data_IF_758381675770
#
_entry.id   IF_758381675770
#
_cell.length_a   1.000
_cell.length_b   1.000
_cell.length_c   1.000
_cell.angle_alpha   90.00
_cell.angle_beta   90.00
_cell.angle_gamma   90.00
#
_symmetry.space_group_name_H-M   'P 1'
#
loop_
_entity.id
_entity.type
_entity.pdbx_description
1 polymer ?
#
# COMPACT_ATOMS: atom_id res chain seq x y z
N UNK A 1 -1.30 14.09 -10.42
CA UNK A 1 -1.10 14.57 -9.16
C UNK A 1 -1.27 16.08 -9.04
N UNK A 2 -1.80 16.66 -8.68
CA UNK A 2 -2.06 18.28 -8.66
C UNK A 2 -2.34 19.01 -7.60
N UNK A 3 -2.50 20.20 -6.93
CA UNK A 3 -2.23 20.79 -6.28
C UNK A 3 -3.67 21.43 -5.75
N UNK A 4 -4.06 21.54 -4.52
CA UNK A 4 -5.75 21.57 -4.08
C UNK A 4 -6.01 23.14 -4.78
N UNK A 5 -4.79 24.07 -5.16
CA UNK A 5 -4.97 25.74 -6.14
C UNK A 5 -5.47 24.93 -7.35
N UNK A 6 -4.92 23.89 -7.97
CA UNK A 6 -5.06 23.91 -9.22
C UNK A 6 -6.62 23.02 -9.44
N UNK A 7 -7.17 22.09 -8.94
CA UNK A 7 -8.25 21.83 -8.73
C UNK A 7 -9.66 22.53 -8.02
N UNK A 8 -9.40 23.49 -7.22
CA UNK A 8 -10.55 24.41 -6.62
C UNK A 8 -10.75 25.31 -8.26
N UNK A 9 -9.45 25.91 -8.68
CA UNK A 9 -9.55 26.52 -9.88
C UNK A 9 -10.77 25.74 -10.62
N UNK A 10 -10.87 24.44 -10.87
CA UNK A 10 -12.22 24.05 -12.27
C UNK A 10 -13.46 24.37 -11.63
N UNK A 11 -13.09 24.56 -10.45
CA UNK A 11 -15.49 24.80 -9.50
C UNK A 11 -15.62 23.19 -9.90
N UNK A 12 -15.25 22.32 -10.27
CA UNK A 12 -16.02 21.19 -9.88
C UNK A 12 -16.57 20.27 -8.56
N UNK A 13 -15.25 20.81 -7.63
CA UNK A 13 -15.05 19.90 -6.80
C UNK A 13 -16.26 21.05 -5.49
N UNK A 14 -17.41 20.03 -4.72
CA UNK A 14 -18.44 20.94 -3.92
C UNK A 14 -17.60 21.08 -2.40
N UNK A 15 -16.84 20.78 -1.93
CA UNK A 15 -15.54 20.71 -1.02
C UNK A 15 -13.99 21.22 -1.64
N UNK A 16 -13.51 22.37 -1.05
CA UNK A 16 -11.96 22.65 -1.49
C UNK A 16 -10.86 22.13 -1.43
N UNK A 17 -10.16 21.71 -1.65
CA UNK A 17 -8.98 20.74 -1.06
C UNK A 17 -7.85 22.51 -0.09
N UNK A 18 -7.38 22.50 0.80
CA UNK A 18 -6.63 23.64 0.79
C UNK A 18 -5.33 23.40 0.07
N UNK A 19 -5.17 24.48 -0.39
CA UNK A 19 -4.15 24.80 -1.70
C UNK A 19 -2.66 24.40 -1.91
N UNK A 20 -2.20 23.98 -0.56
CA UNK A 20 -0.91 23.31 -0.83
C UNK A 20 -0.95 21.92 -0.10
N UNK A 21 -2.31 21.30 -0.53
CA UNK A 21 -2.15 19.78 -0.20
C UNK A 21 -2.26 19.36 -1.73
N UNK A 22 -1.60 18.05 -1.80
CA UNK A 22 -1.59 17.00 -2.65
C UNK A 22 -2.93 16.20 -2.94
N UNK A 23 -3.61 16.56 -4.29
CA UNK A 23 -4.67 15.96 -5.11
C UNK A 23 -4.34 15.03 -6.04
N UNK A 24 -5.21 13.74 -5.75
CA UNK A 24 -5.15 12.69 -6.57
C UNK A 24 -6.62 12.98 -7.69
N UNK A 25 -6.31 13.22 -8.90
CA UNK A 25 -7.62 13.56 -9.72
C UNK A 25 -7.37 12.55 -10.49
N UNK A 26 -8.54 12.05 -11.26
CA UNK A 26 -8.39 11.08 -12.10
C UNK A 26 -9.50 11.64 -13.39
N UNK A 27 -8.83 10.99 -14.95
CA UNK A 27 -9.92 11.09 -15.39
C UNK A 27 -10.61 10.16 -15.83
N UNK A 28 -11.93 10.24 -16.28
CA UNK A 28 -12.12 8.84 -16.63
C UNK A 28 -12.25 9.05 -18.45
N UNK A 29 -12.53 7.52 -18.70
CA UNK A 29 -12.20 7.51 -20.20
C UNK A 29 -13.42 7.98 -21.04
N UNK A 30 -14.98 8.59 -20.47
CA UNK A 30 -15.63 8.81 -21.12
C UNK A 30 -16.86 9.35 -20.07
N UNK A 31 -17.70 10.70 -20.45
CA UNK A 31 -18.67 11.05 -19.58
C UNK A 31 -20.00 10.05 -19.14
N UNK A 32 -19.66 9.89 -17.95
CA UNK A 32 -20.98 8.58 -17.29
C UNK A 32 -22.31 9.24 -17.68
N UNK A 33 -22.73 8.16 -18.37
CA UNK A 33 -24.56 8.53 -18.48
C UNK A 33 -25.36 8.16 -17.37
N UNK A 34 -26.35 8.20 -17.60
CA UNK A 34 -27.71 7.94 -16.53
C UNK A 34 -27.17 6.29 -15.77
N UNK A 35 -27.31 5.72 -15.11
CA UNK A 35 -26.97 4.57 -14.23
C UNK A 35 -25.87 4.06 -14.79
N UNK A 36 -25.02 4.42 -15.61
CA UNK A 36 -23.83 4.00 -15.40
C UNK A 36 -22.88 4.22 -14.37
N UNK A 37 -21.69 3.07 -14.41
CA UNK A 37 -20.92 3.31 -13.08
C UNK A 37 -19.50 2.75 -13.98
N UNK A 38 -18.20 3.21 -13.66
CA UNK A 38 -16.67 2.71 -13.49
C UNK A 38 -16.58 2.07 -12.76
N UNK A 39 -15.22 1.60 -12.57
CA UNK A 39 -14.56 1.28 -11.48
C UNK A 39 -12.91 2.02 -11.49
N UNK A 40 -12.64 2.54 -10.51
CA UNK A 40 -11.26 3.67 -10.51
C UNK A 40 -10.78 2.51 -9.62
N UNK A 41 -9.53 2.43 -9.63
CA UNK A 41 -8.41 1.87 -8.62
C UNK A 41 -7.76 2.85 -8.58
N UNK A 42 -7.32 3.04 -7.08
CA UNK A 42 -6.20 3.88 -6.53
C UNK A 42 -5.20 2.75 -6.03
N UNK A 43 -3.96 3.08 -6.57
CA UNK A 43 -2.84 1.85 -6.03
C UNK A 43 -1.70 2.84 -4.96
N UNK A 44 -1.29 2.94 -3.84
CA UNK A 44 -0.19 3.98 -3.60
C UNK A 44 0.82 2.75 -3.05
N UNK A 45 1.81 3.27 -3.58
CA UNK A 45 2.95 2.66 -3.22
C UNK A 45 4.42 3.54 -2.35
N UNK A 46 4.41 3.23 -0.94
CA UNK A 46 5.38 4.10 -0.10
C UNK A 46 6.74 3.27 0.41
N UNK A 47 7.22 3.65 0.79
CA UNK A 47 8.35 3.32 1.78
C UNK A 47 7.90 2.99 3.25
N UNK A 48 7.50 2.56 3.88
CA UNK A 48 8.03 2.71 5.78
C UNK A 48 8.79 2.14 6.13
N UNK A 49 9.54 3.65 6.25
CA UNK A 49 10.50 3.83 7.57
C UNK A 49 10.64 3.17 9.23
N UNK A 50 9.40 3.89 9.45
CA UNK A 50 8.72 3.28 10.72
C UNK A 50 8.36 1.99 11.26
N UNK A 51 8.02 1.15 10.23
CA UNK A 51 7.31 -0.35 10.14
C UNK A 51 8.65 -1.42 10.41
N UNK A 52 9.95 -1.17 9.59
CA UNK A 52 10.59 -2.38 9.57
C UNK A 52 12.28 -1.80 10.72
N UNK A 53 12.53 -2.98 11.83
CA UNK A 53 13.03 -2.90 12.71
C UNK A 53 13.92 -3.93 12.30
N UNK A 54 15.29 -4.39 13.38
CA UNK A 54 16.11 -5.38 12.99
C UNK A 54 16.15 -5.49 14.88
N UNK A 55 16.15 -6.72 15.38
CA UNK A 55 16.03 -7.20 16.76
C UNK A 55 16.97 -8.24 16.87
N UNK A 56 18.02 -8.76 17.21
CA UNK A 56 19.14 -9.81 17.33
C UNK A 56 19.44 -10.47 15.75
N UNK A 57 19.42 -9.81 15.13
CA UNK A 57 19.62 -9.99 13.18
C UNK A 57 17.80 -10.87 13.15
N UNK A 58 17.23 -10.39 13.82
CA UNK A 58 15.52 -10.84 12.67
C UNK A 58 14.59 -9.30 12.34
N UNK A 59 14.46 -9.29 11.34
CA UNK A 59 13.92 -8.09 10.37
C UNK A 59 12.79 -8.20 11.26
N UNK A 60 12.01 -7.52 12.09
CA UNK A 60 10.10 -7.32 12.43
C UNK A 60 10.17 -6.13 11.49
N UNK A 61 8.66 -6.58 11.04
CA UNK A 61 7.43 -5.41 10.70
C UNK A 61 6.27 -5.54 11.06
N UNK A 62 5.76 -4.36 11.93
CA UNK A 62 4.77 -4.65 12.80
C UNK A 62 3.93 -3.43 12.40
N UNK A 63 3.09 -3.43 11.79
CA UNK A 63 1.89 -3.21 11.43
C UNK A 63 0.26 -2.91 11.50
N UNK A 64 -0.51 -2.11 11.56
CA UNK A 64 -1.81 -2.04 11.30
C UNK A 64 -2.47 -1.79 10.43
N UNK A 65 -3.23 -2.08 9.52
CA UNK A 65 -3.70 -2.21 7.97
C UNK A 65 -5.16 -2.35 7.65
N UNK A 66 -5.68 -0.89 7.38
CA UNK A 66 -7.18 -0.49 7.34
C UNK A 66 -7.86 -0.42 6.05
N UNK A 67 -6.67 -1.00 5.37
CA UNK A 67 -7.39 -1.24 3.27
C UNK A 67 -7.84 -2.49 3.08
N UNK A 68 -8.41 -2.67 2.39
CA UNK A 68 -8.94 -3.88 2.39
C UNK A 68 -8.01 -4.89 1.53
N UNK A 69 -7.02 -4.35 0.64
CA UNK A 69 -5.87 -5.08 -0.18
C UNK A 69 -4.94 -4.27 0.43
N UNK A 70 -3.63 -4.80 0.76
CA UNK A 70 -2.27 -4.42 0.97
C UNK A 70 -1.24 -5.12 0.77
N UNK A 71 -0.20 -4.85 0.37
CA UNK A 71 0.62 -5.27 -0.38
C UNK A 71 2.12 -4.94 0.50
N UNK A 72 3.07 -5.30 1.11
CA UNK A 72 3.95 -5.72 2.15
C UNK A 72 5.40 -6.11 1.65
N UNK A 73 6.15 -5.45 0.86
CA UNK A 73 7.38 -6.12 0.14
C UNK A 73 8.65 -6.19 1.47
N UNK A 74 9.75 -7.14 1.68
CA UNK A 74 10.29 -7.24 2.52
C UNK A 74 11.85 -6.86 1.64
N UNK A 75 12.84 -6.46 2.73
CA UNK A 75 13.74 -5.30 1.82
C UNK A 75 14.63 -6.44 1.33
N UNK A 76 15.83 -6.58 -0.06
CA UNK A 76 16.12 -7.64 -0.68
C UNK A 76 17.53 -8.51 0.29
N UNK A 77 17.14 -9.33 0.38
CA UNK A 77 18.17 -10.37 1.16
C UNK A 77 17.44 -10.85 2.53
N UNK A 78 16.68 -10.50 2.79
CA UNK A 78 15.37 -11.28 3.70
C UNK A 78 14.65 -11.95 2.96
N UNK A 79 13.99 -13.18 4.14
CA UNK A 79 13.15 -14.33 3.82
C UNK A 79 12.63 -14.48 5.32
N UNK A 80 11.08 -14.30 4.61
CA UNK A 80 10.12 -14.28 5.71
C UNK A 80 10.08 -15.92 6.60
N UNK A 81 9.71 -15.45 7.83
CA UNK A 81 10.12 -16.88 8.35
C UNK A 81 8.67 -16.52 9.93
N UNK A 82 7.95 -15.96 9.71
CA UNK A 82 6.77 -15.61 10.50
C UNK A 82 5.68 -14.42 9.69
N UNK A 83 4.43 -14.51 10.03
CA UNK A 83 3.21 -14.30 9.46
C UNK A 83 1.69 -13.91 10.84
N UNK A 84 1.84 -13.27 11.39
CA UNK A 84 0.44 -13.42 12.08
C UNK A 84 -0.88 -13.05 11.35
N UNK A 85 -1.05 -12.58 10.05
CA UNK A 85 -2.20 -13.13 9.29
C UNK A 85 -1.69 -13.42 7.96
N UNK A 86 -2.65 -14.66 7.56
CA UNK A 86 -2.97 -15.24 6.27
C UNK A 86 -2.68 -14.27 5.45
N UNK A 87 -1.56 -14.38 4.31
CA UNK A 87 -1.54 -13.52 3.12
C UNK A 87 -0.99 -14.74 1.63
N UNK A 88 -1.04 -14.24 0.87
CA UNK A 88 -0.64 -14.48 -0.57
C UNK A 88 1.07 -14.14 -0.49
N UNK A 89 1.83 -15.18 -0.64
CA UNK A 89 3.14 -14.93 -0.68
C UNK A 89 3.89 -15.42 -2.05
N UNK A 90 4.64 -13.96 -2.80
CA UNK A 90 5.05 -14.62 -3.91
C UNK A 90 6.33 -13.46 -4.35
N UNK A 91 7.01 -13.33 -5.25
CA UNK A 91 8.20 -12.83 -5.49
C UNK A 91 8.33 -12.01 -6.52
N UNK A 92 8.56 -10.99 -6.26
CA UNK A 92 8.43 -9.67 -7.26
C UNK A 92 10.09 -9.87 -8.00
N UNK A 93 9.83 -9.63 -9.37
CA UNK A 93 10.95 -9.30 -10.26
C UNK A 93 12.48 -9.25 -10.37
N UNK A 94 12.55 -8.87 -8.29
CA UNK A 94 14.15 -8.47 -8.09
C UNK A 94 14.28 -10.11 -7.22
N UNK A 95 13.25 -10.40 -6.98
CA UNK A 95 13.54 -11.64 -6.43
C UNK A 95 13.51 -11.32 -4.46
N UNK A 96 12.62 -10.34 -4.57
CA UNK A 96 12.10 -9.93 -2.98
C UNK A 96 10.69 -10.41 -2.84
N UNK A 97 10.47 -10.94 -1.50
CA UNK A 97 9.00 -11.45 -0.66
C UNK A 97 8.36 -10.43 -0.76
N UNK A 98 7.03 -10.62 -1.59
CA UNK A 98 6.14 -9.61 -1.37
C UNK A 98 4.84 -10.91 -0.80
N UNK A 99 4.23 -9.83 0.10
CA UNK A 99 3.35 -10.60 1.21
C UNK A 99 1.82 -9.75 0.59
N UNK A 100 0.73 -10.42 0.13
CA UNK A 100 -0.96 -9.82 0.08
C UNK A 100 -1.75 -10.16 1.26
N UNK A 101 -2.24 -9.19 1.39
CA UNK A 101 -2.69 -9.30 2.81
C UNK A 101 -4.76 -8.83 2.06
N UNK A 102 -5.28 -9.66 2.37
CA UNK A 102 -6.68 -9.06 2.18
C UNK A 102 -7.12 -9.00 3.43
N UNK A 103 -8.00 -7.63 3.98
CA UNK A 103 -8.80 -7.17 5.02
C UNK A 103 -10.42 -7.62 4.47
N UNK A 104 -11.51 -8.43 4.98
CA UNK A 104 -12.46 -8.61 4.66
C UNK A 104 -13.57 -7.98 5.66
N UNK A 105 -12.82 -7.05 6.81
CA UNK A 105 -13.35 -6.85 8.05
C UNK A 105 -13.81 -4.85 7.56
N UNK A 106 -14.70 -4.37 8.13
CA UNK A 106 -14.79 -3.05 8.16
C UNK A 106 -13.79 -2.00 9.15
N UNK A 107 -12.59 -3.35 9.58
CA UNK A 107 -11.85 -2.14 10.89
C UNK A 107 -10.74 -2.75 10.21
N UNK A 108 -9.25 -2.40 11.65
CA UNK A 108 -8.11 -3.07 10.89
C UNK A 108 -7.93 -4.34 11.33
N UNK A 109 -6.80 -4.27 10.84
CA UNK A 109 -6.01 -5.66 10.87
C UNK A 109 -4.39 -5.83 11.77
N UNK A 110 -3.89 -6.29 12.58
CA UNK A 110 -2.80 -6.09 12.96
C UNK A 110 -1.84 -7.23 12.10
N UNK A 111 -0.68 -6.42 11.96
CA UNK A 111 0.11 -7.55 11.18
C UNK A 111 1.44 -7.37 11.38
N UNK A 112 2.49 -8.44 12.20
CA UNK A 112 3.52 -8.45 12.35
C UNK A 112 4.13 -9.78 10.94
N UNK A 113 5.53 -9.46 10.89
CA UNK A 113 6.21 -10.33 9.98
C UNK A 113 7.51 -10.63 10.77
N UNK A 114 8.16 -11.38 10.86
CA UNK A 114 9.38 -11.89 11.13
C UNK A 114 9.86 -12.54 9.67
N UNK A 115 11.40 -11.60 9.45
CA UNK A 115 11.88 -12.43 9.00
C UNK A 115 13.56 -12.50 9.16
N UNK A 116 14.84 -13.55 7.96
CA UNK A 116 15.82 -13.83 8.58
C UNK A 116 16.81 -13.05 7.03
N UNK A 117 17.99 -13.13 7.93
CA UNK A 117 18.87 -12.52 6.54
C UNK A 117 18.96 -13.94 5.96
N UNK A 118 18.57 -13.83 4.13
CA UNK A 118 19.00 -15.15 3.28
C UNK A 118 20.44 -15.47 3.69
N UNK A 119 20.84 -16.71 3.91
CA UNK A 119 22.49 -16.96 3.83
C UNK A 119 22.86 -16.80 2.62
N UNK A 120 24.22 -16.37 2.31
CA UNK A 120 24.41 -16.28 0.98
C UNK A 120 24.94 -17.48 0.26
N UNK A 121 23.92 -17.99 -0.26
CA UNK A 121 24.45 -19.91 -0.96
C UNK A 121 25.77 -19.46 -2.15
N UNK A 122 27.02 -19.62 -1.47
CA UNK A 122 28.16 -19.96 -2.41
C UNK A 122 28.33 -20.92 -3.07
#
# INVERSE_FOLDING_TARGET
IVTGKQVNALGYYPNRAPDDEVVVQGELPHALGQGESVRVRVAETYTDPVGYTTKNGELVWDRTLGRPRNEVTLPEGWMLTETTVPAIISLDEQGRIVCRFTNPRNDEIHVVLKARRRGVTS
#
